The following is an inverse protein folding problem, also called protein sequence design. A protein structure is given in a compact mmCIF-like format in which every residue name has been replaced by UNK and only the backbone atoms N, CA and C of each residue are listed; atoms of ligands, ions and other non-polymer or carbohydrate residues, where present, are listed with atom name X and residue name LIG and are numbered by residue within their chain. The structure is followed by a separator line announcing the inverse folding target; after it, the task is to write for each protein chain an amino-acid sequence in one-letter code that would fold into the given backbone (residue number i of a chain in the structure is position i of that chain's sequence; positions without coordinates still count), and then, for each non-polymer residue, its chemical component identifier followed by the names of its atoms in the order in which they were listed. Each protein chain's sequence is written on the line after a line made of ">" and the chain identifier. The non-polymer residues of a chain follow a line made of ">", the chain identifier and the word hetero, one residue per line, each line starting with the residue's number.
data_IF_130916292930
#
_entry.id   IF_130916292930
#
_cell.length_a   1.000
_cell.length_b   1.000
_cell.length_c   1.000
_cell.angle_alpha   90.00
_cell.angle_beta   90.00
_cell.angle_gamma   90.00
#
_symmetry.space_group_name_H-M   'P 1'
#
loop_
_entity.id
_entity.type
_entity.pdbx_description
1 polymer ?
#
# COMPACT_ATOMS: atom_id res chain seq x y z
N UNK A 1 -14.74 -27.15 -16.57
CA UNK A 1 -15.22 -26.14 -15.82
C UNK A 1 -15.83 -26.75 -14.69
N UNK A 2 -14.81 -26.83 -13.02
CA UNK A 2 -14.83 -27.62 -12.32
C UNK A 2 -16.71 -27.20 -11.21
N UNK A 3 -17.35 -27.97 -11.43
CA UNK A 3 -18.53 -27.50 -10.46
C UNK A 3 -18.14 -27.62 -8.20
N UNK A 4 -17.06 -27.90 -8.65
CA UNK A 4 -16.91 -28.31 -7.12
C UNK A 4 -16.52 -26.72 -6.59
N UNK A 5 -16.32 -25.65 -6.30
CA UNK A 5 -15.88 -24.19 -5.95
C UNK A 5 -17.55 -23.88 -5.13
N UNK A 6 -18.17 -23.72 -5.72
CA UNK A 6 -19.51 -23.76 -5.47
C UNK A 6 -19.90 -23.43 -3.56
N UNK A 7 -19.09 -24.40 -3.05
CA UNK A 7 -19.87 -24.47 -1.64
C UNK A 7 -18.83 -24.39 -0.03
N UNK A 8 -17.87 -23.39 -0.40
CA UNK A 8 -16.70 -22.82 0.33
C UNK A 8 -16.91 -21.80 0.87
N UNK A 9 -17.46 -21.86 2.49
CA UNK A 9 -17.50 -20.17 2.84
C UNK A 9 -16.48 -19.23 2.88
N UNK A 10 -16.43 -18.11 2.32
CA UNK A 10 -15.04 -17.44 1.76
C UNK A 10 -14.24 -17.16 2.85
N UNK A 11 -13.31 -17.48 2.91
CA UNK A 11 -12.20 -17.54 3.96
C UNK A 11 -12.32 -16.17 4.88
N UNK A 12 -11.99 -16.46 5.95
CA UNK A 12 -11.65 -15.13 6.55
C UNK A 12 -10.31 -14.64 7.33
N UNK A 13 -9.60 -15.63 6.84
CA UNK A 13 -7.81 -14.82 6.60
C UNK A 13 -7.73 -13.85 6.42
N UNK A 14 -8.43 -13.31 5.12
CA UNK A 14 -8.50 -11.48 4.59
C UNK A 14 -8.60 -11.11 5.44
N UNK A 15 -9.80 -11.19 6.52
CA UNK A 15 -10.15 -10.30 7.48
C UNK A 15 -9.48 -10.04 8.88
N UNK A 16 -9.30 -11.67 8.74
CA UNK A 16 -7.91 -11.48 10.27
C UNK A 16 -7.17 -10.70 9.85
N UNK A 17 -6.52 -11.01 8.57
CA UNK A 17 -4.84 -10.06 8.50
C UNK A 17 -5.09 -8.80 8.12
N UNK A 18 -6.23 -8.08 7.79
CA UNK A 18 -7.08 -7.26 7.53
C UNK A 18 -6.96 -5.98 9.13
N UNK A 19 -7.41 -6.81 9.82
CA UNK A 19 -7.56 -6.33 11.58
C UNK A 19 -5.95 -6.45 11.94
N UNK A 20 -5.55 -7.19 12.03
CA UNK A 20 -4.28 -6.77 12.27
C UNK A 20 -3.00 -5.64 11.64
N UNK A 21 -3.03 -5.64 10.54
CA UNK A 21 -2.04 -4.54 9.69
C UNK A 21 -3.06 -3.36 9.87
N UNK A 22 -4.54 -3.08 10.36
CA UNK A 22 -4.85 -1.62 11.01
C UNK A 22 -4.91 -1.50 12.47
N UNK A 23 -4.94 -2.42 13.28
CA UNK A 23 -4.73 -2.57 14.35
C UNK A 23 -3.26 -2.01 15.09
N UNK A 24 -2.08 -2.58 14.80
CA UNK A 24 -1.26 -2.26 15.11
C UNK A 24 -0.35 -0.97 14.99
N UNK A 25 -0.51 -0.18 13.69
CA UNK A 25 -0.16 1.11 13.05
C UNK A 25 -1.00 1.51 14.21
N UNK A 26 -2.04 1.44 14.02
CA UNK A 26 -2.71 2.25 15.25
C UNK A 26 -2.34 2.38 16.75
N UNK A 27 -1.93 1.20 17.28
CA UNK A 27 -1.15 1.63 18.92
C UNK A 27 -0.16 2.01 18.56
N UNK A 28 0.48 1.84 17.80
CA UNK A 28 2.22 2.87 17.62
C UNK A 28 2.04 4.33 17.58
N UNK A 29 0.98 4.82 16.47
CA UNK A 29 0.35 6.68 16.27
C UNK A 29 -0.59 6.55 17.70
N UNK A 30 -1.10 5.93 18.06
CA UNK A 30 -1.74 6.52 19.49
C UNK A 30 -0.54 6.44 20.74
N UNK A 31 -0.07 5.56 20.77
CA UNK A 31 0.99 5.76 21.96
C UNK A 31 1.89 7.17 21.46
N UNK A 32 2.14 6.87 20.83
CA UNK A 32 3.38 8.38 19.78
C UNK A 32 2.44 9.95 20.72
N UNK A 33 1.13 9.57 20.50
CA UNK A 33 0.31 10.71 21.13
C UNK A 33 -0.26 10.65 22.31
N UNK A 34 0.53 9.73 23.25
CA UNK A 34 -0.15 9.03 24.43
C UNK A 34 -1.36 8.94 24.96
N UNK A 35 -1.96 8.20 23.57
CA UNK A 35 -3.14 8.23 23.53
C UNK A 35 -4.22 9.18 23.37
N UNK A 36 -3.60 10.10 23.36
CA UNK A 36 -4.84 11.51 23.22
C UNK A 36 -5.21 11.47 22.41
N UNK A 37 -6.60 11.84 22.04
CA UNK A 37 -7.18 11.64 20.74
C UNK A 37 -7.54 13.78 20.42
N UNK A 38 -7.20 14.26 21.30
CA UNK A 38 -7.23 16.06 21.85
C UNK A 38 -6.34 16.75 20.67
N UNK A 39 -6.77 17.56 19.83
CA UNK A 39 -5.62 18.34 18.91
C UNK A 39 -5.53 17.98 17.66
N UNK A 40 -6.43 16.75 16.53
CA UNK A 40 -5.86 16.51 15.66
C UNK A 40 -5.74 17.41 14.72
N UNK A 41 -4.51 17.68 13.79
CA UNK A 41 -4.64 17.81 12.72
C UNK A 41 -3.99 17.36 11.59
N UNK A 42 -4.05 17.79 10.83
CA UNK A 42 -3.88 17.12 9.36
C UNK A 42 -2.10 16.69 9.36
N UNK A 43 -0.86 17.45 10.22
CA UNK A 43 -0.09 16.83 10.17
C UNK A 43 0.00 15.92 11.19
N UNK A 44 -1.21 15.59 11.77
CA UNK A 44 -0.79 14.44 12.82
C UNK A 44 -1.47 13.00 12.32
N UNK A 45 -2.16 13.24 11.38
CA UNK A 45 -3.10 11.84 11.05
C UNK A 45 -2.36 11.69 9.59
N UNK A 46 -2.10 12.77 8.88
CA UNK A 46 -1.67 11.92 7.23
C UNK A 46 -0.37 10.69 7.40
N UNK A 47 0.38 10.34 8.25
CA UNK A 47 1.66 9.75 8.27
C UNK A 47 0.78 8.23 8.80
N UNK A 48 -0.36 8.10 9.45
CA UNK A 48 -1.07 6.44 9.62
C UNK A 48 -1.51 6.33 8.35
N UNK A 49 -2.57 7.63 7.11
CA UNK A 49 -3.02 6.90 6.30
C UNK A 49 -1.77 6.53 5.35
N UNK A 50 -0.72 7.10 5.45
CA UNK A 50 -0.05 6.12 4.57
C UNK A 50 0.50 4.99 4.86
N UNK A 51 0.54 4.87 6.28
CA UNK A 51 1.15 3.37 6.97
C UNK A 51 -0.37 1.86 6.36
N UNK A 52 -1.46 2.86 6.70
CA UNK A 52 -3.14 1.96 6.24
C UNK A 52 -2.52 1.44 5.03
N UNK A 53 -2.90 2.89 4.24
CA UNK A 53 -2.22 2.14 2.52
C UNK A 53 -1.98 1.59 2.33
N UNK A 54 -0.40 1.27 2.78
CA UNK A 54 0.92 0.17 2.47
C UNK A 54 0.35 -1.02 2.86
N UNK A 55 0.55 -1.13 4.41
CA UNK A 55 0.03 -2.32 4.73
C UNK A 55 -1.18 -3.18 4.15
N UNK A 56 -2.37 -2.50 3.92
CA UNK A 56 -3.32 -3.20 3.15
C UNK A 56 -2.57 -3.41 1.87
N UNK A 57 -2.34 -2.93 0.75
CA UNK A 57 -1.77 -3.17 -0.42
C UNK A 57 -0.82 -4.50 0.32
N UNK A 58 -0.03 -4.68 0.79
CA UNK A 58 0.89 -5.64 1.34
C UNK A 58 0.36 -6.84 1.44
N UNK A 59 -1.24 -6.78 2.41
CA UNK A 59 -2.08 -7.79 1.73
C UNK A 59 -2.29 -8.34 0.93
N UNK A 60 -3.00 -7.51 0.04
CA UNK A 60 -3.45 -8.02 -1.46
C UNK A 60 -2.26 -9.10 -2.10
N UNK A 61 -1.37 -8.56 -1.81
CA UNK A 61 0.25 -9.36 -2.03
C UNK A 61 0.61 -10.58 -1.29
N UNK A 62 0.15 -10.72 -0.12
CA UNK A 62 0.63 -12.13 0.65
C UNK A 62 -0.97 -12.78 0.12
N UNK A 63 -2.09 -12.42 0.26
CA UNK A 63 -2.79 -12.84 -0.40
C UNK A 63 -3.11 -13.67 -1.82
N UNK A 64 -2.53 -12.62 -2.48
CA UNK A 64 -2.25 -13.40 -3.84
C UNK A 64 -1.51 -14.28 -3.63
N UNK A 65 -0.46 -14.56 -3.31
CA UNK A 65 1.13 -15.71 -3.38
C UNK A 65 0.13 -16.45 -2.39
N UNK A 66 -0.82 -16.67 -1.68
CA UNK A 66 -1.47 -17.77 -0.79
C UNK A 66 -2.53 -18.52 -1.89
N UNK A 67 -2.66 -17.51 -2.45
CA UNK A 67 -3.90 -17.95 -3.84
C UNK A 67 -3.58 -18.61 -5.04
N UNK A 68 -2.17 -18.17 -5.16
CA UNK A 68 -1.16 -18.77 -6.54
C UNK A 68 -0.93 -20.20 -5.84
N UNK A 69 0.06 -20.22 -4.73
CA UNK A 69 0.28 -21.83 -3.78
C UNK A 69 -0.53 -22.68 -3.66
N UNK A 70 -2.07 -22.13 -3.32
CA UNK A 70 -3.04 -22.95 -2.59
C UNK A 70 -4.33 -23.54 -3.29
N UNK A 71 -4.40 -22.96 -4.58
CA UNK A 71 -5.06 -22.62 -5.68
C UNK A 71 -6.60 -22.18 -5.37
N UNK A 72 -6.48 -21.47 -4.36
CA UNK A 72 -7.69 -20.97 -3.56
C UNK A 72 -8.67 -20.01 -4.09
N UNK A 73 -9.89 -20.01 -3.86
CA UNK A 73 -10.60 -18.75 -4.47
C UNK A 73 -10.40 -17.51 -3.76
N UNK A 74 -10.53 -16.32 -5.07
CA UNK A 74 -10.56 -14.85 -4.54
C UNK A 74 -11.59 -14.65 -3.18
N UNK A 75 -11.40 -13.71 -2.53
CA UNK A 75 -12.89 -13.51 -1.28
C UNK A 75 -12.61 -11.72 -2.09
N UNK A 76 -13.94 -12.17 -3.16
CA UNK A 76 -14.19 -10.43 -3.69
C UNK A 76 -14.82 -9.63 -3.09
N UNK A 77 -15.86 -9.84 -1.61
CA UNK A 77 -15.79 -9.06 -1.25
C UNK A 77 -14.56 -7.85 -0.15
N UNK A 78 -13.66 -8.48 0.06
CA UNK A 78 -12.78 -8.21 0.62
C UNK A 78 -11.71 -7.59 -0.51
N UNK A 79 -11.76 -8.03 -1.26
CA UNK A 79 -11.19 -7.47 -2.56
C UNK A 79 -11.05 -5.80 -2.78
N UNK A 80 -12.86 -5.74 -2.68
CA UNK A 80 -13.38 -4.58 -3.28
C UNK A 80 -13.59 -3.66 -2.26
N UNK A 81 -13.64 -4.01 -1.12
CA UNK A 81 -13.37 -2.87 0.29
C UNK A 81 -11.97 -2.29 0.30
N UNK A 82 -10.90 -3.31 0.77
CA UNK A 82 -9.76 -2.80 0.74
C UNK A 82 -9.25 -2.37 -0.29
N UNK A 83 -9.62 -2.13 -2.06
CA UNK A 83 -9.38 -1.56 -2.50
C UNK A 83 -9.56 -0.54 -2.65
N UNK A 84 -10.81 -0.46 -2.16
CA UNK A 84 -11.37 0.94 -2.08
C UNK A 84 -10.94 2.00 -1.03
N UNK A 85 -10.93 1.06 -0.37
CA UNK A 85 -10.27 1.94 1.21
C UNK A 85 -8.58 2.03 0.85
N UNK A 86 -7.69 1.16 -0.17
CA UNK A 86 -6.54 1.52 -0.34
C UNK A 86 -6.46 2.98 -0.85
N UNK A 87 -7.07 3.48 -2.11
CA UNK A 87 -7.76 4.24 -2.92
C UNK A 87 -8.08 5.41 -2.18
N UNK A 88 -8.66 5.91 -1.06
CA UNK A 88 -8.97 6.53 0.02
C UNK A 88 -7.75 7.22 0.42
N UNK A 89 -7.29 6.43 1.07
CA UNK A 89 -6.01 6.25 2.04
C UNK A 89 -4.82 7.14 1.28
N UNK A 90 -4.49 6.22 0.24
CA UNK A 90 -3.43 7.00 -0.62
C UNK A 90 -3.55 8.17 -1.72
N UNK A 91 -4.79 8.70 -1.29
CA UNK A 91 -5.23 9.88 -2.16
C UNK A 91 -5.26 11.18 -0.62
N UNK A 92 -5.99 10.69 0.21
CA UNK A 92 -5.50 11.15 1.41
C UNK A 92 -4.53 11.83 1.99
N UNK A 93 -3.60 10.95 1.91
CA UNK A 93 -2.43 10.48 2.43
C UNK A 93 -1.63 12.14 2.06
N UNK A 94 -1.38 12.05 0.58
CA UNK A 94 -0.63 13.51 -0.01
C UNK A 94 -0.96 14.86 0.23
N UNK A 95 -2.38 14.32 0.51
CA UNK A 95 -3.35 15.75 -0.34
C UNK A 95 -3.58 16.30 1.71
N UNK A 96 -3.46 15.73 2.45
CA UNK A 96 -3.69 15.95 3.68
C UNK A 96 -2.55 17.13 4.06
N UNK A 97 -1.14 16.21 3.97
CA UNK A 97 0.25 17.17 3.77
C UNK A 97 -0.03 18.50 2.95
N UNK A 98 -0.83 18.36 1.59
CA UNK A 98 -0.26 19.51 0.57
C UNK A 98 -1.52 20.59 1.44
N UNK A 99 -2.40 20.22 1.88
CA UNK A 99 -3.48 21.01 2.82
C UNK A 99 -2.81 21.85 3.53
N UNK A 100 -2.16 21.35 4.49
CA UNK A 100 -1.47 21.74 5.98
C UNK A 100 -0.10 22.60 5.51
N UNK A 101 0.12 21.94 4.43
CA UNK A 101 1.70 22.91 4.05
C UNK A 101 1.20 24.53 3.38
N UNK A 102 -0.10 24.10 2.34
CA UNK A 102 -0.42 25.56 1.72
C UNK A 102 -1.01 26.24 3.06
N UNK A 103 -1.68 26.06 4.09
CA UNK A 103 -1.93 26.93 5.06
C UNK A 103 -0.30 27.53 5.67
N UNK A 104 0.36 26.82 6.24
CA UNK A 104 2.11 27.22 6.43
C UNK A 104 2.82 28.05 5.64
N UNK A 105 2.72 27.83 4.00
CA UNK A 105 3.75 28.34 3.39
C UNK A 105 2.65 28.64 1.83
N UNK A 106 1.87 28.75 2.01
CA UNK A 106 1.07 29.22 0.75
C UNK A 106 1.77 28.37 -0.51
N UNK A 107 2.39 27.76 -0.60
CA UNK A 107 3.15 26.74 -1.46
C UNK A 107 2.56 25.25 -1.85
N UNK A 108 2.11 25.12 -3.46
CA UNK A 108 1.96 23.66 -3.38
C UNK A 108 3.25 22.90 -3.76
N UNK A 109 3.00 21.61 -4.00
CA UNK A 109 3.58 20.19 -4.46
C UNK A 109 4.53 20.57 -5.62
N UNK A 110 5.33 19.99 -5.91
CA UNK A 110 6.31 19.73 -5.02
C UNK A 110 7.11 20.37 -4.04
N UNK A 111 7.12 21.35 -4.60
CA UNK A 111 7.84 22.56 -3.44
C UNK A 111 7.58 22.42 -1.81
N UNK A 112 6.42 22.46 -1.72
CA UNK A 112 5.86 21.94 -0.66
C UNK A 112 6.64 20.74 0.14
N UNK A 113 6.64 19.86 -0.36
CA UNK A 113 6.53 18.51 0.17
C UNK A 113 8.71 18.34 0.38
N UNK A 114 8.63 18.71 -0.51
CA UNK A 114 10.33 19.30 -0.57
C UNK A 114 10.78 20.11 0.89
N UNK A 115 10.27 20.58 1.36
CA UNK A 115 10.89 21.54 2.10
C UNK A 115 10.77 20.82 3.80
N UNK A 116 9.22 20.81 3.27
CA UNK A 116 8.56 19.90 5.02
C UNK A 116 9.40 18.38 4.85
N UNK A 117 10.09 17.68 4.00
CA UNK A 117 10.57 16.86 4.49
C UNK A 117 12.44 17.12 4.53
N UNK A 118 12.84 18.35 3.98
CA UNK A 118 13.90 18.62 4.00
C UNK A 118 15.08 17.86 2.94
N UNK A 119 16.29 19.05 2.44
CA UNK A 119 16.68 18.45 1.51
C UNK A 119 17.31 17.29 1.19
N UNK A 120 17.80 16.82 2.45
CA UNK A 120 17.95 14.63 2.41
C UNK A 120 17.57 14.08 1.66
N UNK A 121 16.05 14.36 1.94
CA UNK A 121 15.07 13.34 1.94
C UNK A 121 14.15 13.48 0.71
N UNK A 122 14.61 14.49 -0.28
CA UNK A 122 13.95 15.10 -1.65
C UNK A 122 13.69 13.82 -2.69
N UNK A 123 14.70 12.55 -2.32
CA UNK A 123 14.44 11.75 -3.49
C UNK A 123 13.38 10.86 -3.24
N UNK A 124 13.43 10.27 -1.77
CA UNK A 124 12.22 9.74 -1.00
C UNK A 124 11.43 10.36 -0.89
N UNK A 125 10.72 11.28 -1.19
CA UNK A 125 9.35 12.02 -1.57
C UNK A 125 9.21 11.82 -3.20
N UNK A 126 9.93 12.18 -3.99
CA UNK A 126 9.84 11.51 -5.61
C UNK A 126 9.77 10.25 -5.81
N UNK A 127 10.60 9.60 -5.07
CA UNK A 127 9.34 7.97 -4.79
C UNK A 127 8.52 7.66 -4.43
N UNK A 128 7.95 8.28 -3.55
CA UNK A 128 5.75 8.54 -3.37
C UNK A 128 5.83 8.73 -4.37
N UNK A 129 5.88 9.76 -4.78
CA UNK A 129 5.15 10.05 -6.00
C UNK A 129 4.84 9.75 -7.03
N UNK A 130 5.90 8.86 -7.83
CA UNK A 130 6.21 8.20 -8.41
C UNK A 130 5.37 6.23 -8.45
N UNK A 131 5.37 6.13 -6.99
CA UNK A 131 4.59 5.01 -6.69
C UNK A 131 3.26 5.30 -6.71
N UNK A 132 2.79 6.60 -6.14
CA UNK A 132 1.38 6.88 -6.82
C UNK A 132 0.96 7.05 -8.19
N UNK A 133 1.77 7.64 -8.79
CA UNK A 133 1.18 7.26 -10.03
C UNK A 133 0.99 5.55 -10.96
N UNK A 134 2.19 4.97 -10.07
CA UNK A 134 1.96 3.89 -10.52
C UNK A 134 0.95 3.35 -10.23
N UNK A 135 0.50 3.11 -9.29
CA UNK A 135 -0.23 2.51 -8.39
C UNK A 135 -2.20 2.64 -8.64
N UNK A 136 -2.39 4.47 -9.48
CA UNK A 136 -3.09 4.79 -9.62
C UNK A 136 -3.15 4.38 -11.37
N UNK A 137 -1.98 3.90 -12.07
CA UNK A 137 -1.98 3.47 -13.61
C UNK A 137 -2.59 2.14 -13.39
N UNK A 138 -1.84 1.39 -12.21
CA UNK A 138 -2.66 0.23 -12.46
C UNK A 138 -4.30 -0.16 -12.36
N UNK A 139 -4.69 0.79 -11.33
CA UNK A 139 -5.69 0.68 -10.86
C UNK A 139 -7.11 0.83 -12.34
N UNK A 140 -6.53 2.16 -13.15
CA UNK A 140 -7.17 1.93 -14.13
C UNK A 140 -7.22 0.46 -14.78
N UNK A 141 -5.80 0.19 -15.27
CA UNK A 141 -5.43 -1.24 -16.32
C UNK A 141 -5.70 -2.27 -15.83
N UNK A 142 -5.84 -2.27 -14.39
CA UNK A 142 -6.81 -3.41 -13.98
C UNK A 142 -8.52 -3.92 -14.82
N UNK A 143 -9.23 -2.61 -15.00
CA UNK A 143 -10.64 -2.33 -15.22
C UNK A 143 -10.14 -2.70 -16.92
N UNK A 144 -9.53 -2.55 -17.20
CA UNK A 144 -9.38 -2.80 -18.75
C UNK A 144 -8.82 -4.03 -19.09
N UNK A 145 -8.13 -4.96 -17.98
CA UNK A 145 -7.30 -5.91 -18.21
C UNK A 145 -8.01 -6.91 -19.60
N UNK A 146 -9.32 -7.23 -19.85
CA UNK A 146 -9.93 -7.86 -20.76
C UNK A 146 -9.36 -7.44 -22.39
N UNK A 147 -8.63 -6.49 -22.52
CA UNK A 147 -8.03 -5.60 -23.93
C UNK A 147 -6.67 -6.42 -23.97
N UNK A 148 -6.49 -6.93 -25.09
CA UNK A 148 -5.86 -7.53 -25.97
C UNK A 148 -4.28 -6.91 -25.45
N UNK A 149 -3.74 -5.80 -25.88
CA UNK A 149 -3.14 -4.83 -25.36
C UNK A 149 -3.05 -4.81 -23.71
N UNK A 150 -3.78 -5.02 -23.00
CA UNK A 150 -3.49 -4.93 -21.37
C UNK A 150 -2.96 -6.22 -21.32
N UNK A 151 -3.98 -7.06 -21.43
CA UNK A 151 -3.55 -8.84 -21.13
C UNK A 151 -2.27 -9.01 -21.98
N UNK A 152 -1.69 -8.72 -22.97
CA UNK A 152 -0.37 -8.77 -23.48
C UNK A 152 0.90 -8.51 -22.84
N UNK A 153 0.44 -7.52 -22.17
CA UNK A 153 1.36 -6.51 -21.11
C UNK A 153 1.30 -6.67 -19.97
N UNK A 154 0.28 -7.61 -19.39
CA UNK A 154 -0.19 -7.67 -18.04
C UNK A 154 1.63 -8.31 -17.01
N UNK A 155 2.43 -8.50 -17.29
CA UNK A 155 3.78 -8.99 -16.98
C UNK A 155 4.57 -8.00 -16.35
N UNK A 156 4.30 -6.88 -17.63
CA UNK A 156 5.29 -5.23 -17.12
C UNK A 156 4.10 -4.37 -16.29
N UNK A 157 2.94 -4.85 -16.41
CA UNK A 157 2.12 -4.15 -15.22
C UNK A 157 2.27 -4.58 -14.23
N UNK A 158 2.35 -6.02 -13.72
CA UNK A 158 2.76 -6.70 -12.83
C UNK A 158 4.11 -5.89 -11.58
N UNK A 159 4.65 -6.25 -12.61
CA UNK A 159 6.48 -5.28 -12.19
C UNK A 159 6.30 -4.17 -11.70
N UNK A 160 5.47 -2.96 -12.71
CA UNK A 160 5.78 -1.84 -12.05
C UNK A 160 4.66 -1.87 -10.34
N UNK A 161 3.97 -2.99 -10.14
CA UNK A 161 2.95 -2.94 -9.02
C UNK A 161 4.45 -3.14 -8.06
N UNK A 162 5.05 -4.04 -8.45
CA UNK A 162 6.14 -4.79 -7.72
C UNK A 162 7.47 -3.36 -7.30
N UNK A 163 7.83 -2.39 -7.88
CA UNK A 163 8.72 -1.42 -8.24
C UNK A 163 7.82 -0.10 -7.55
N UNK A 164 6.52 -0.18 -7.44
CA UNK A 164 5.88 0.41 -7.11
C UNK A 164 5.52 0.17 -5.66
N UNK A 165 5.48 -0.77 -4.93
CA UNK A 165 5.43 -1.46 -3.53
C UNK A 165 7.27 -1.18 -2.96
N UNK A 166 7.62 -1.68 -3.45
CA UNK A 166 9.40 -1.16 -3.07
C UNK A 166 9.57 0.14 -2.59
N UNK A 167 9.23 1.32 -4.09
CA UNK A 167 9.59 2.59 -3.77
C UNK A 167 8.35 3.18 -2.55
N UNK A 168 7.48 2.63 -2.45
CA UNK A 168 6.65 3.09 -1.10
C UNK A 168 7.28 2.66 0.20
N UNK A 169 8.20 1.43 0.37
CA UNK A 169 8.37 0.74 1.61
C UNK A 169 9.63 1.73 1.97
N UNK A 170 10.65 2.10 0.31
CA UNK A 170 11.61 3.27 1.04
C UNK A 170 10.86 4.13 1.66
N UNK A 171 10.63 5.02 0.63
CA UNK A 171 9.75 6.08 1.00
C UNK A 171 9.23 6.04 2.66
N UNK A 172 8.54 5.41 2.69
CA UNK A 172 8.00 5.19 4.03
C UNK A 172 9.26 4.98 5.27
N UNK A 173 10.22 4.51 5.08
CA UNK A 173 11.66 3.56 6.04
C UNK A 173 12.46 5.22 6.22
N UNK A 174 12.17 5.75 5.18
CA UNK A 174 13.15 7.07 5.36
C UNK A 174 12.23 8.49 5.63
N UNK A 175 10.74 8.30 5.40
CA UNK A 175 10.17 9.99 6.04
C UNK A 175 9.42 9.76 7.18
N UNK A 176 9.28 8.20 7.32
CA UNK A 176 8.14 8.04 8.72
C UNK A 176 8.71 8.32 10.02
N UNK A 177 8.54 9.26 10.68
CA UNK A 177 9.11 10.02 11.57
C UNK A 177 8.38 9.02 12.96
N UNK A 178 7.42 8.50 12.27
CA UNK A 178 7.10 6.78 13.75
C UNK A 178 8.48 5.89 13.68
N UNK A 179 8.96 5.97 12.54
CA UNK A 179 9.83 5.14 12.56
C UNK A 179 11.27 5.47 13.35
N UNK A 180 11.56 5.68 14.40
CA UNK A 180 12.06 6.06 15.40
C UNK A 180 11.69 5.02 16.51
N UNK A 181 10.69 4.61 16.81
CA UNK A 181 10.08 3.54 17.89
C UNK A 181 10.46 2.00 16.85
N UNK A 182 10.98 1.56 17.87
CA UNK A 182 11.85 0.11 17.53
C UNK A 182 10.67 -0.89 17.37
N UNK A 183 9.42 -0.89 17.76
CA UNK A 183 8.41 -2.12 17.24
C UNK A 183 8.02 -1.05 16.19
N UNK A 184 7.85 -0.49 15.48
CA UNK A 184 7.50 0.06 14.60
C UNK A 184 8.65 0.14 13.61
N UNK A 185 9.95 0.10 13.72
CA UNK A 185 10.95 -0.34 12.63
C UNK A 185 10.98 -2.31 12.56
N UNK A 186 10.47 -3.09 13.79
CA UNK A 186 10.05 -4.48 13.43
C UNK A 186 8.92 -4.61 12.79
N UNK A 187 7.98 -4.14 12.88
CA UNK A 187 6.64 -4.09 11.67
C UNK A 187 7.02 -3.26 10.63
N UNK A 188 7.99 -2.65 10.14
CA UNK A 188 8.20 -2.74 8.57
C UNK A 188 9.07 -3.86 8.35
N UNK A 189 10.07 -4.06 8.87
CA UNK A 189 10.99 -5.29 8.58
C UNK A 189 10.65 -6.52 8.17
N UNK A 190 9.27 -6.60 9.25
CA UNK A 190 9.17 -8.40 9.42
C UNK A 190 7.65 -8.26 7.90
N UNK A 191 7.22 -6.76 7.91
CA UNK A 191 6.62 -7.51 6.48
C UNK A 191 7.13 -6.75 4.96
N UNK A 192 8.09 -6.27 4.98
CA UNK A 192 9.15 -6.23 3.51
C UNK A 192 9.92 -7.68 3.85
N UNK A 193 10.29 -8.16 4.97
CA UNK A 193 10.85 -9.63 4.08
C UNK A 193 9.92 -10.64 3.85
N UNK A 194 8.79 -10.45 4.61
CA UNK A 194 7.43 -11.57 4.01
C UNK A 194 7.18 -11.08 2.63
N UNK A 195 7.33 -9.46 2.08
CA UNK A 195 6.98 -9.05 1.18
C UNK A 195 8.04 -9.56 -0.45
N UNK A 196 9.41 -9.80 -0.02
CA UNK A 196 10.18 -9.80 -1.09
C UNK A 196 9.77 -11.78 -1.72
N UNK A 197 9.39 -12.78 -0.81
CA UNK A 197 8.85 -13.81 -1.65
C UNK A 197 7.38 -13.86 -2.45
N UNK A 198 7.00 -12.88 -1.82
CA UNK A 198 5.53 -12.70 -2.36
C UNK A 198 5.92 -12.66 -3.43
N UNK A 199 7.15 -11.23 -3.90
CA UNK A 199 7.07 -10.82 -5.45
C UNK A 199 7.45 -11.49 -6.03
N UNK A 200 8.27 -12.54 -6.07
CA UNK A 200 9.34 -13.57 -6.29
C UNK A 200 7.86 -14.43 -7.47
N UNK A 201 6.74 -15.54 -6.15
CA UNK A 201 5.78 -16.20 -6.53
C UNK A 201 4.87 -15.49 -7.75
N UNK A 202 4.48 -14.12 -7.54
CA UNK A 202 3.33 -13.61 -8.28
C UNK A 202 4.36 -13.03 -9.81
N UNK A 203 5.42 -12.72 -9.73
CA UNK A 203 6.30 -12.23 -10.90
C UNK A 203 6.10 -13.71 -12.11
N UNK A 204 6.96 -14.84 -11.31
CA UNK A 204 6.71 -16.19 -11.85
C UNK A 204 5.67 -16.59 -12.40
N UNK A 205 4.63 -16.55 -11.54
CA UNK A 205 3.09 -16.96 -12.03
C UNK A 205 2.89 -15.61 -13.37
N UNK A 206 2.87 -14.52 -13.22
CA UNK A 206 2.35 -13.68 -14.58
C UNK A 206 3.37 -13.12 -15.74
N UNK A 207 4.50 -13.79 -15.76
CA UNK A 207 5.67 -14.67 -16.61
C UNK A 207 5.73 -16.25 -17.11
N UNK A 208 4.95 -16.71 -16.52
CA UNK A 208 5.01 -17.97 -17.06
C UNK A 208 3.55 -18.47 -17.56
N UNK A 209 2.57 -17.88 -17.25
CA UNK A 209 1.70 -18.23 -18.24
C UNK A 209 1.36 -17.27 -19.62
N UNK A 210 1.36 -18.12 -20.22
CA UNK A 210 1.19 -17.60 -21.90
C UNK A 210 0.12 -16.94 -22.09
N UNK A 211 -0.06 -15.60 -22.28
CA UNK A 211 -0.85 -14.76 -22.67
C UNK A 211 -2.10 -15.07 -23.73
#
# INVERSE_FOLDING_TARGET
>A
MNHDLKNKSPSKLPWVLFAFIIVIPFISWAAIRNWSLSNLSALSVFPILGVWAWSIMWTHYVLGTHRIMTNSSKNHLYARISGYLVLLLIILHPTLLAWSQWEFTNKLPPTSFYNYAGKSLKLFVFMGAVSLVLFLSYEVLERFKEKSIVKKNWKWISLSQVIAMTLIFMHALKLGNITSNVYFQLYWIILGAILIPCFGVILENDWTKKA
#
